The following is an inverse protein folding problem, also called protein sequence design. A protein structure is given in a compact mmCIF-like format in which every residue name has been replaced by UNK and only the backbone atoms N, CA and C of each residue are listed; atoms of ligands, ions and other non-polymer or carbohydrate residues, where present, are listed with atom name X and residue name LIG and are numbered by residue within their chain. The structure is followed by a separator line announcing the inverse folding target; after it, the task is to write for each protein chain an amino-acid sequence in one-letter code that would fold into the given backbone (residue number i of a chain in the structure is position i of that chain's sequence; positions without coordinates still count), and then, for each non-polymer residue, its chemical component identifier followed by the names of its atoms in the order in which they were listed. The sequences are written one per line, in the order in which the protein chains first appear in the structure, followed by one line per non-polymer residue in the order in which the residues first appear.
data_IF_623348541360
#
_entry.id   IF_623348541360
#
_cell.length_a   1.000
_cell.length_b   1.000
_cell.length_c   1.000
_cell.angle_alpha   90.00
_cell.angle_beta   90.00
_cell.angle_gamma   90.00
#
_symmetry.space_group_name_H-M   'P 1'
#
loop_
_entity.id
_entity.type
_entity.pdbx_description
1 polymer ?
#
# COMPACT_ATOMS: atom_id res chain seq x y z
N UNK A 1 -9.83 17.65 -15.93
CA UNK A 1 -10.42 16.92 -15.28
C UNK A 1 -12.41 16.98 -15.58
N UNK A 2 -12.80 15.40 -15.37
CA UNK A 2 -14.13 15.75 -16.26
C UNK A 2 -14.74 15.31 -14.65
N UNK A 3 -16.31 15.17 -14.46
CA UNK A 3 -16.79 15.03 -13.31
C UNK A 3 -17.19 13.59 -12.86
N UNK A 4 -17.17 13.26 -14.31
CA UNK A 4 -16.89 11.71 -14.26
C UNK A 4 -15.95 10.94 -13.37
N UNK A 5 -14.81 11.30 -13.79
CA UNK A 5 -13.49 11.01 -13.03
C UNK A 5 -12.92 10.79 -11.73
N UNK A 6 -13.53 12.23 -11.11
CA UNK A 6 -13.85 12.51 -9.38
C UNK A 6 -14.60 11.77 -9.18
N UNK A 7 -16.07 11.60 -9.70
CA UNK A 7 -17.19 10.72 -9.13
C UNK A 7 -16.77 8.91 -8.78
N UNK A 8 -16.36 8.81 -9.77
CA UNK A 8 -15.68 6.82 -9.92
C UNK A 8 -14.60 6.85 -9.44
N UNK A 9 -13.45 7.81 -9.46
CA UNK A 9 -12.23 8.00 -8.07
C UNK A 9 -12.27 7.69 -6.99
N UNK A 10 -14.03 8.82 -6.44
CA UNK A 10 -14.58 8.72 -5.04
C UNK A 10 -14.66 7.46 -4.40
N UNK A 11 -15.35 6.79 -5.60
CA UNK A 11 -16.53 5.52 -5.27
C UNK A 11 -15.53 4.46 -4.85
N UNK A 12 -14.31 4.65 -6.01
CA UNK A 12 -13.23 3.22 -6.02
C UNK A 12 -12.67 3.71 -4.62
N UNK A 13 -12.25 5.02 -4.15
CA UNK A 13 -11.54 5.36 -2.78
C UNK A 13 -11.63 5.02 -1.69
N UNK A 14 -13.49 5.29 -1.63
CA UNK A 14 -14.16 4.85 -0.59
C UNK A 14 -14.29 3.24 -0.58
N UNK A 15 -14.95 2.67 -1.35
CA UNK A 15 -14.17 1.13 -1.56
C UNK A 15 -12.91 0.43 -0.89
N UNK A 16 -11.93 1.15 -1.48
CA UNK A 16 -10.47 0.70 -0.95
C UNK A 16 -10.27 1.26 1.17
N UNK A 17 -11.01 2.15 0.86
CA UNK A 17 -10.88 2.82 2.35
C UNK A 17 -11.65 1.82 3.42
N UNK A 18 -12.61 0.83 2.62
CA UNK A 18 -13.33 0.02 3.62
C UNK A 18 -13.07 -1.27 3.76
N UNK A 19 -12.71 -1.82 2.32
CA UNK A 19 -12.05 -3.24 1.86
C UNK A 19 -10.61 -3.14 2.75
N UNK A 20 -9.81 -2.41 2.19
CA UNK A 20 -8.78 -2.68 2.76
C UNK A 20 -8.31 -3.35 4.45
N UNK A 21 -9.16 -2.82 5.27
CA UNK A 21 -8.93 -2.50 6.92
C UNK A 21 -9.65 -3.68 7.00
N UNK A 22 -11.08 -4.63 6.47
CA UNK A 22 -11.44 -5.21 6.69
C UNK A 22 -10.87 -6.90 6.04
N UNK A 23 -10.49 -6.74 4.90
CA UNK A 23 -9.08 -7.49 4.34
C UNK A 23 -8.17 -8.08 5.47
N UNK A 24 -6.81 -6.74 5.77
CA UNK A 24 -5.81 -7.23 7.12
C UNK A 24 -5.76 -7.01 7.80
N UNK A 25 -7.28 -6.66 8.79
CA UNK A 25 -7.69 -6.78 10.02
C UNK A 25 -8.44 -7.57 10.91
N UNK A 26 -9.34 -8.13 9.55
CA UNK A 26 -9.93 -9.07 10.20
C UNK A 26 -9.95 -10.10 9.57
N UNK A 27 -10.04 -10.39 8.40
CA UNK A 27 -9.68 -12.08 7.07
C UNK A 27 -8.51 -12.05 7.44
N UNK A 28 -7.56 -11.53 7.79
CA UNK A 28 -6.12 -11.40 7.99
C UNK A 28 -5.53 -11.92 6.33
N UNK A 29 -6.37 -11.71 5.07
CA UNK A 29 -5.74 -11.54 3.89
C UNK A 29 -4.23 -10.99 4.02
N UNK A 30 -4.24 -11.63 2.49
CA UNK A 30 -3.23 -10.47 1.85
C UNK A 30 -3.37 -9.02 1.61
N UNK A 31 -2.17 -8.44 2.43
CA UNK A 31 -2.25 -6.91 2.70
C UNK A 31 -1.52 -5.98 1.68
N UNK A 32 -2.69 -5.79 1.55
CA UNK A 32 -2.67 -5.15 -0.50
C UNK A 32 -1.71 -3.55 -0.32
N UNK A 33 -2.41 -3.33 0.97
CA UNK A 33 -2.19 -1.40 1.81
C UNK A 33 -0.75 -1.09 2.61
N UNK A 34 0.09 -2.47 2.68
CA UNK A 34 1.42 -2.82 3.27
C UNK A 34 2.34 -1.82 2.50
N UNK A 35 2.73 -1.89 1.30
CA UNK A 35 3.95 -1.15 0.36
C UNK A 35 3.73 0.13 -0.04
N UNK A 36 4.54 1.15 -0.35
CA UNK A 36 4.24 2.21 -0.95
C UNK A 36 4.19 2.31 -2.49
N UNK A 37 3.78 0.78 -2.73
CA UNK A 37 3.82 0.39 -4.78
C UNK A 37 2.21 0.18 -4.62
N UNK A 38 1.40 0.32 -3.73
CA UNK A 38 0.24 0.79 -3.86
C UNK A 38 -0.41 -0.16 -4.40
N UNK A 39 -0.29 -1.63 -4.38
CA UNK A 39 -1.02 -2.62 -5.47
C UNK A 39 -2.24 -2.58 -5.69
N UNK A 40 -2.99 -2.41 -4.26
CA UNK A 40 -4.53 -2.30 -4.63
C UNK A 40 -5.18 -1.49 -5.88
N UNK A 41 -4.42 -0.24 -5.80
CA UNK A 41 -4.87 0.57 -6.71
C UNK A 41 -4.28 0.20 -8.34
N UNK A 42 -3.21 -0.42 -8.38
CA UNK A 42 -2.56 -1.16 -9.48
C UNK A 42 -3.83 -2.38 -10.25
N UNK A 43 -3.98 -3.33 -9.33
CA UNK A 43 -4.89 -4.03 -9.18
C UNK A 43 -6.34 -3.95 -9.96
N UNK A 44 -6.38 -2.98 -9.46
CA UNK A 44 -8.51 -2.06 -9.50
C UNK A 44 -8.28 -1.15 -10.99
N UNK A 45 -7.08 -0.93 -11.12
CA UNK A 45 -6.82 -0.23 -12.34
C UNK A 45 -6.75 -1.42 -13.24
N UNK A 46 -6.06 -2.46 -13.22
CA UNK A 46 -5.77 -3.29 -14.33
C UNK A 46 -7.30 -4.36 -14.55
N UNK A 47 -8.24 -4.63 -13.37
CA UNK A 47 -9.30 -4.73 -13.33
C UNK A 47 -10.21 -4.01 -14.23
N UNK A 48 -10.58 -2.64 -14.20
CA UNK A 48 -11.07 -1.42 -14.92
C UNK A 48 -10.73 -1.73 -16.56
N UNK A 49 -9.45 -2.26 -16.66
CA UNK A 49 -9.24 -1.79 -18.10
C UNK A 49 -9.25 -3.50 -19.13
N UNK A 50 -9.52 -3.95 -18.12
CA UNK A 50 -9.25 -5.65 -19.09
C UNK A 50 -10.96 -6.05 -18.81
N UNK A 51 -11.82 -5.37 -17.92
CA UNK A 51 -13.17 -5.58 -17.64
C UNK A 51 -14.22 -4.43 -18.77
N UNK A 52 -14.50 -3.99 -17.70
CA UNK A 52 -15.83 -2.92 -17.93
C UNK A 52 -14.86 -1.97 -18.97
N UNK A 53 -13.36 -1.39 -19.06
CA UNK A 53 -13.42 -1.14 -20.18
C UNK A 53 -13.11 -0.78 -21.50
N UNK A 54 -12.52 -2.61 -21.49
CA UNK A 54 -13.07 -3.18 -22.67
C UNK A 54 -14.10 -3.21 -23.24
N UNK A 55 -15.02 -3.67 -22.09
CA UNK A 55 -16.69 -3.71 -22.24
C UNK A 55 -17.07 -2.55 -23.28
N UNK A 56 -16.85 -1.25 -22.33
CA UNK A 56 -17.42 0.16 -22.57
C UNK A 56 -16.99 0.26 -24.45
N UNK A 57 -15.38 0.59 -24.13
CA UNK A 57 -15.08 0.29 -25.69
C UNK A 57 -15.26 -0.62 -26.62
N UNK A 58 -16.25 -1.68 -26.26
CA UNK A 58 -16.69 -2.91 -27.51
C UNK A 58 -18.22 -2.61 -27.70
N UNK A 59 -19.17 -2.29 -26.51
CA UNK A 59 -20.43 -2.24 -26.86
C UNK A 59 -20.92 -0.13 -27.02
N UNK A 60 -19.90 0.54 -26.19
CA UNK A 60 -20.54 2.18 -26.20
C UNK A 60 -19.63 3.06 -26.02
N UNK A 61 -18.69 3.43 -27.42
CA UNK A 61 -17.47 3.60 -27.22
C UNK A 61 -17.32 4.95 -26.65
N UNK A 62 -18.60 6.01 -27.14
CA UNK A 62 -18.63 7.04 -26.36
C UNK A 62 -18.54 7.67 -24.69
N UNK A 63 -19.07 6.22 -23.84
CA UNK A 63 -18.64 5.95 -22.92
C UNK A 63 -17.55 5.93 -22.14
N UNK A 64 -16.80 5.23 -23.09
CA UNK A 64 -15.41 4.96 -22.37
C UNK A 64 -14.30 5.63 -21.65
N UNK A 65 -13.80 5.44 -21.04
CA UNK A 65 -12.61 6.28 -19.97
C UNK A 65 -11.83 6.87 -21.02
N UNK A 66 -10.81 8.05 -21.09
CA UNK A 66 -9.94 8.47 -21.51
C UNK A 66 -9.42 8.33 -20.83
N UNK A 67 -7.43 8.21 -21.50
CA UNK A 67 -6.30 8.11 -20.69
C UNK A 67 -6.29 8.83 -19.20
N UNK A 68 -6.25 10.52 -19.63
CA UNK A 68 -6.62 11.33 -18.35
C UNK A 68 -7.45 10.82 -17.55
N UNK A 69 -8.76 10.29 -17.54
CA UNK A 69 -9.82 10.03 -16.42
C UNK A 69 -9.16 9.08 -15.59
N UNK A 70 -8.70 7.87 -16.45
CA UNK A 70 -8.22 6.48 -15.79
C UNK A 70 -6.94 7.10 -14.72
N UNK A 71 -5.97 8.05 -15.69
CA UNK A 71 -5.23 8.57 -14.18
C UNK A 71 -5.13 9.64 -13.28
N UNK A 72 -6.37 10.22 -13.26
CA UNK A 72 -7.02 11.13 -12.24
C UNK A 72 -7.51 9.95 -10.90
N UNK A 73 -8.32 8.91 -12.00
CA UNK A 73 -9.42 7.59 -10.55
C UNK A 73 -7.92 6.89 -9.98
N UNK A 74 -6.80 6.53 -10.83
CA UNK A 74 -5.35 5.76 -10.39
C UNK A 74 -4.84 6.38 -9.47
N UNK A 75 -4.62 7.69 -9.56
CA UNK A 75 -4.42 8.64 -8.75
C UNK A 75 -4.74 8.68 -7.19
N UNK A 76 -5.70 8.94 -7.51
CA UNK A 76 -7.11 8.96 -6.86
C UNK A 76 -7.09 7.73 -5.48
N UNK A 77 -7.06 6.67 -6.23
CA UNK A 77 -7.33 5.37 -5.49
C UNK A 77 -6.09 4.92 -4.68
N UNK A 78 -4.55 5.64 -5.61
CA UNK A 78 -3.18 5.52 -4.68
C UNK A 78 -3.22 6.10 -3.56
N UNK A 79 -3.68 7.27 -3.07
CA UNK A 79 -3.75 7.76 -1.82
C UNK A 79 -4.95 7.36 -1.60
N UNK A 80 -5.76 6.73 -1.50
CA UNK A 80 -6.39 5.90 -0.70
C UNK A 80 -6.23 4.76 -0.12
N UNK A 81 -5.52 4.20 -1.12
CA UNK A 81 -4.66 2.42 -0.30
C UNK A 81 -3.28 2.84 0.85
N UNK A 82 -2.73 3.77 0.97
CA UNK A 82 -1.66 4.45 1.85
C UNK A 82 -2.56 4.18 3.39
N UNK A 83 -3.69 4.91 3.45
CA UNK A 83 -3.91 5.74 4.72
C UNK A 83 -4.95 4.55 5.59
N UNK A 84 -5.64 3.90 4.99
CA UNK A 84 -6.26 2.87 5.90
C UNK A 84 -5.65 1.87 6.75
N UNK A 85 -4.75 1.48 6.28
CA UNK A 85 -3.81 0.13 6.97
C UNK A 85 -2.39 0.77 7.30
N UNK A 86 -1.02 0.15 6.32
CA UNK A 86 -0.09 0.66 7.33
C UNK A 86 -0.14 2.30 7.15
N UNK A 87 -0.10 3.13 6.60
CA UNK A 87 0.24 4.36 6.60
C UNK A 87 -0.32 5.22 7.40
N UNK A 88 -1.37 4.94 7.83
CA UNK A 88 -1.54 5.49 9.55
C UNK A 88 -2.94 4.73 9.89
N UNK A 89 -4.32 4.30 9.68
CA UNK A 89 -5.11 3.37 10.44
C UNK A 89 -4.65 2.89 11.64
N UNK A 90 -3.68 1.60 10.58
CA UNK A 90 -3.68 0.46 11.77
C UNK A 90 -2.43 1.21 12.80
N UNK A 91 -1.17 2.23 12.82
CA UNK A 91 -0.18 2.47 13.57
C UNK A 91 -1.23 3.20 14.37
N UNK A 92 -2.23 3.89 14.02
CA UNK A 92 -2.81 5.50 15.24
C UNK A 92 -3.77 4.15 15.97
N UNK A 93 -4.53 2.95 16.03
CA UNK A 93 -5.30 2.77 17.55
C UNK A 93 -3.81 2.18 18.21
N UNK A 94 -2.92 1.49 18.08
CA UNK A 94 -2.06 1.24 19.20
C UNK A 94 -1.45 2.55 19.74
N UNK A 95 -0.87 3.06 18.85
CA UNK A 95 -0.56 4.64 18.88
C UNK A 95 -1.28 5.62 20.05
N UNK A 96 -2.39 4.85 20.45
CA UNK A 96 -3.29 6.20 21.06
C UNK A 96 -3.99 5.38 22.19
N UNK A 97 -3.86 3.80 22.05
CA UNK A 97 -3.98 3.13 23.22
C UNK A 97 -3.58 2.18 24.17
N UNK A 98 -2.16 2.33 22.97
CA UNK A 98 -1.23 0.75 23.49
C UNK A 98 -1.09 1.73 25.26
N UNK A 99 0.27 3.05 25.20
CA UNK A 99 0.68 2.96 26.04
C UNK A 99 -0.51 2.93 27.61
N UNK A 100 -1.73 2.72 27.40
CA UNK A 100 -2.78 2.94 28.22
C UNK A 100 -2.88 1.33 28.80
N UNK A 101 -3.60 0.52 27.40
CA UNK A 101 -3.66 -0.73 27.65
C UNK A 101 -2.46 -1.68 28.02
N UNK A 102 -1.37 -1.68 27.56
CA UNK A 102 -0.80 -2.38 27.87
C UNK A 102 0.11 -1.78 29.44
N UNK A 103 -0.24 -0.82 30.04
CA UNK A 103 0.15 -0.81 31.43
C UNK A 103 0.10 -1.62 32.21
N UNK A 104 1.32 -2.10 33.08
CA UNK A 104 0.89 -2.75 34.26
C UNK A 104 1.93 -2.47 35.63
N UNK A 105 1.67 -2.65 36.44
CA UNK A 105 2.52 -2.84 37.40
C UNK A 105 3.71 -2.40 37.84
N UNK A 106 4.31 -3.61 37.05
CA UNK A 106 6.04 -3.81 36.68
C UNK A 106 6.65 -3.31 35.51
N UNK A 107 6.17 -2.40 34.45
CA UNK A 107 6.64 -1.67 33.67
C UNK A 107 6.25 -0.07 34.08
N UNK A 108 5.23 0.31 34.89
CA UNK A 108 5.20 1.60 35.92
C UNK A 108 4.46 2.42 34.43
N UNK A 109 4.11 2.21 33.53
CA UNK A 109 3.67 3.82 32.36
C UNK A 109 2.81 4.11 32.88
N UNK A 110 1.52 3.82 33.75
CA UNK A 110 1.17 4.72 33.81
C UNK A 110 2.00 6.06 34.82
N UNK A 111 2.81 5.99 35.49
CA UNK A 111 3.15 6.86 36.22
C UNK A 111 4.58 7.22 35.15
N UNK A 112 5.05 6.80 34.25
CA UNK A 112 6.30 6.90 33.70
C UNK A 112 6.26 7.60 32.16
N UNK A 113 5.12 6.83 31.63
CA UNK A 113 4.75 7.51 30.06
C UNK A 113 3.20 8.66 30.00
N UNK A 114 2.27 8.07 30.50
CA UNK A 114 0.78 8.68 30.81
C UNK A 114 0.82 9.98 31.07
N UNK A 115 1.49 10.45 32.09
CA UNK A 115 1.25 12.01 32.10
C UNK A 115 2.16 13.09 31.01
N UNK A 116 2.87 11.96 30.29
CA UNK A 116 3.45 12.85 29.48
C UNK A 116 2.62 12.65 27.99
N UNK A 117 1.76 12.28 27.61
CA UNK A 117 0.86 12.00 26.75
C UNK A 117 -0.16 13.28 26.63
N UNK A 118 -0.14 13.71 25.17
CA UNK A 118 -1.35 14.70 25.34
C UNK A 118 -2.36 14.14 25.26
N UNK A 119 -3.56 14.68 26.17
CA UNK A 119 -4.96 14.66 26.05
C UNK A 119 -5.54 14.47 24.52
N UNK A 120 -5.15 15.33 24.06
CA UNK A 120 -5.80 15.71 22.53
C UNK A 120 -5.14 14.38 21.06
N UNK A 121 -4.52 13.78 21.59
CA UNK A 121 -3.25 12.57 20.90
C UNK A 121 -3.95 11.33 21.35
N UNK A 122 -4.44 10.90 22.69
CA UNK A 122 -4.30 9.74 22.95
C UNK A 122 -5.98 9.36 23.22
N UNK A 123 -6.74 8.87 23.40
CA UNK A 123 -7.57 8.32 23.93
C UNK A 123 -7.49 7.90 25.69
N UNK A 124 -8.44 8.59 26.37
CA UNK A 124 -8.44 8.38 27.48
C UNK A 124 -9.29 7.70 28.40
N UNK A 125 -10.52 7.18 27.42
CA UNK A 125 -11.44 6.07 28.24
C UNK A 125 -11.10 4.86 28.55
N UNK A 126 -11.18 4.14 29.66
CA UNK A 126 -10.64 2.54 29.99
C UNK A 126 -11.36 1.74 29.29
N UNK A 127 -12.86 2.53 28.71
CA UNK A 127 -14.07 1.56 28.49
C UNK A 127 -13.44 1.44 26.71
N UNK A 128 -13.23 2.61 26.27
CA UNK A 128 -13.79 3.04 24.54
C UNK A 128 -12.14 1.97 24.24
N UNK A 129 -11.02 2.02 24.98
CA UNK A 129 -9.92 1.26 24.66
C UNK A 129 -10.25 -0.58 24.83
N UNK A 130 -10.41 -0.62 25.83
CA UNK A 130 -10.37 -2.13 26.34
C UNK A 130 -11.67 -3.25 25.47
N UNK A 131 -12.71 -2.14 25.05
CA UNK A 131 -13.92 -2.08 23.89
C UNK A 131 -12.77 -2.20 22.27
N UNK A 132 -12.26 -1.71 22.25
CA UNK A 132 -11.38 -2.11 20.68
C UNK A 132 -10.55 -2.91 20.47
N UNK A 133 -9.93 -3.51 22.18
CA UNK A 133 -8.91 -4.75 21.98
C UNK A 133 -9.94 -6.24 22.45
N UNK A 134 -10.66 -5.92 23.44
CA UNK A 134 -11.41 -7.26 23.66
C UNK A 134 -12.92 -7.35 22.92
N UNK A 135 -13.22 -6.23 22.14
CA UNK A 135 -14.64 -6.12 21.52
C UNK A 135 -15.25 -5.25 22.47
N UNK A 136 -16.52 -5.78 21.96
CA UNK A 136 -17.99 -5.40 22.03
C UNK A 136 -18.57 -6.18 22.85
N UNK A 137 -18.53 -6.33 23.88
CA UNK A 137 -19.84 -7.25 24.63
C UNK A 137 -21.33 -6.59 24.18
N UNK A 138 -21.78 -6.63 23.10
CA UNK A 138 -23.27 -6.10 22.71
C UNK A 138 -23.15 -4.34 23.04
N UNK A 139 -22.51 -3.87 23.63
CA UNK A 139 -22.28 -2.42 23.91
C UNK A 139 -21.98 -1.43 22.90
N UNK A 140 -22.39 -0.70 22.31
CA UNK A 140 -22.01 0.66 21.34
C UNK A 140 -20.82 1.15 21.54
N UNK A 141 -20.17 1.61 20.42
CA UNK A 141 -18.92 2.35 20.23
C UNK A 141 -18.83 3.79 20.45
N UNK A 142 -18.08 4.09 21.61
CA UNK A 142 -18.03 4.87 22.27
C UNK A 142 -17.02 5.96 21.21
N UNK A 143 -17.90 6.76 20.32
CA UNK A 143 -17.35 7.69 19.28
C UNK A 143 -16.89 9.16 19.70
N UNK A 144 -17.23 9.57 20.83
CA UNK A 144 -16.97 10.56 21.62
C UNK A 144 -15.44 10.36 22.43
N UNK A 145 -15.15 8.99 22.68
CA UNK A 145 -13.79 9.12 23.57
C UNK A 145 -13.10 9.03 22.52
N UNK A 146 -13.01 8.47 20.96
CA UNK A 146 -12.41 8.52 19.98
C UNK A 146 -12.14 9.89 18.88
N UNK A 147 -12.90 11.24 19.08
CA UNK A 147 -13.25 12.40 18.18
C UNK A 147 -12.12 13.39 18.56
N UNK A 148 -11.94 13.53 19.63
CA UNK A 148 -10.48 14.27 20.07
C UNK A 148 -9.20 13.51 19.54
N UNK A 149 -8.54 12.54 19.48
CA UNK A 149 -7.67 12.01 19.05
C UNK A 149 -8.25 12.36 17.81
N UNK A 150 -8.70 11.66 17.13
CA UNK A 150 -9.20 11.44 15.10
C UNK A 150 -8.92 13.32 14.47
N UNK A 151 -9.61 14.04 15.50
CA UNK A 151 -10.07 15.60 15.04
C UNK A 151 -8.11 15.58 14.97
N UNK A 152 -7.23 15.38 16.05
CA UNK A 152 -5.88 16.10 16.15
C UNK A 152 -5.36 15.19 14.97
N UNK A 153 -5.15 14.27 15.16
CA UNK A 153 -4.21 13.03 13.97
C UNK A 153 -4.59 13.55 12.32
N UNK A 154 -5.86 13.78 12.52
CA UNK A 154 -6.44 14.06 10.86
C UNK A 154 -5.85 15.62 10.50
N UNK A 155 -6.31 16.66 11.71
CA UNK A 155 -5.41 18.19 11.50
C UNK A 155 -3.72 17.94 11.06
N UNK A 156 -3.31 17.17 11.44
CA UNK A 156 -1.87 16.44 11.45
C UNK A 156 -1.63 16.10 10.22
N UNK A 157 -1.82 15.25 9.71
CA UNK A 157 -2.12 14.21 8.41
C UNK A 157 -2.58 15.89 7.57
N UNK A 158 -3.37 16.43 7.27
CA UNK A 158 -3.90 17.05 6.36
C UNK A 158 -2.18 18.36 6.32
N UNK A 159 -2.29 18.97 7.09
CA UNK A 159 -0.71 19.75 7.73
C UNK A 159 0.52 19.18 6.99
N UNK A 160 0.79 17.95 7.17
CA UNK A 160 2.14 16.67 7.29
C UNK A 160 1.43 16.81 5.42
N UNK A 161 0.37 16.62 4.45
CA UNK A 161 0.30 15.96 3.25
C UNK A 161 0.66 17.75 2.70
N UNK A 162 -0.23 18.62 3.11
CA UNK A 162 0.43 19.80 2.50
C UNK A 162 1.64 20.17 2.23
N UNK A 163 2.50 19.99 3.59
CA UNK A 163 3.87 20.35 3.62
C UNK A 163 4.77 19.12 2.49
N UNK A 164 3.83 18.38 2.48
CA UNK A 164 4.83 16.98 1.88
C UNK A 164 4.64 17.90 0.33
N UNK A 165 3.42 17.80 -0.08
CA UNK A 165 2.99 18.49 -1.44
C UNK A 165 3.32 19.58 -1.91
N UNK A 166 3.92 20.47 -0.81
CA UNK A 166 4.27 22.01 -1.27
C UNK A 166 6.02 21.41 -1.82
N UNK A 167 6.82 20.70 -0.49
CA UNK A 167 7.93 20.45 -0.82
C UNK A 167 8.26 19.80 -2.05
N UNK A 168 7.39 18.77 -2.94
CA UNK A 168 7.33 18.22 -3.83
C UNK A 168 7.04 19.06 -5.36
N UNK A 169 6.35 20.30 -5.01
CA UNK A 169 6.17 21.50 -5.98
C UNK A 169 7.40 22.40 -6.23
N UNK A 170 8.03 22.88 -4.80
CA UNK A 170 9.17 23.57 -5.08
C UNK A 170 10.45 22.65 -5.76
N UNK A 171 10.65 21.05 -5.49
CA UNK A 171 11.30 20.18 -5.76
C UNK A 171 10.96 20.00 -7.19
N UNK A 172 9.47 20.28 -7.81
CA UNK A 172 9.29 19.25 -9.03
C UNK A 172 10.20 19.55 -10.21
N UNK A 173 10.83 20.67 -10.46
CA UNK A 173 11.12 21.60 -11.61
C UNK A 173 12.62 20.67 -11.72
N UNK A 174 13.37 21.22 -10.24
CA UNK A 174 14.57 19.88 -10.14
C UNK A 174 14.99 18.54 -10.36
N UNK A 175 13.94 18.04 -9.85
CA UNK A 175 13.75 16.54 -10.24
C UNK A 175 13.82 16.39 -11.33
N UNK A 176 12.82 17.02 -12.52
CA UNK A 176 12.17 16.28 -13.65
C UNK A 176 13.61 16.82 -14.40
N UNK A 177 13.89 17.85 -14.51
CA UNK A 177 14.58 18.77 -15.62
C UNK A 177 15.87 18.65 -15.21
N UNK A 178 16.63 18.73 -14.11
CA UNK A 178 18.38 18.70 -13.76
C UNK A 178 18.49 17.00 -13.27
N UNK A 179 17.40 16.36 -12.10
CA UNK A 179 18.52 14.98 -12.18
C UNK A 179 17.70 13.88 -12.55
N UNK A 180 16.66 14.46 -13.67
CA UNK A 180 16.20 13.72 -14.93
C UNK A 180 15.34 12.08 -13.72
N UNK A 181 14.95 12.38 -12.47
CA UNK A 181 14.45 10.99 -12.09
C UNK A 181 13.31 10.51 -12.67
N UNK A 182 13.59 8.81 -12.82
CA UNK A 182 12.78 7.99 -13.35
C UNK A 182 11.49 7.94 -12.08
N UNK A 183 10.91 7.34 -12.69
CA UNK A 183 9.27 7.43 -12.37
C UNK A 183 8.88 5.81 -12.09
N UNK A 184 9.45 5.04 -12.13
CA UNK A 184 9.22 3.66 -12.48
C UNK A 184 7.50 3.11 -12.31
N UNK A 185 7.32 3.44 -10.70
CA UNK A 185 5.37 3.47 -10.43
C UNK A 185 4.64 3.76 -11.58
N UNK A 186 4.88 5.27 -11.84
CA UNK A 186 4.10 6.22 -12.62
C UNK A 186 4.22 5.43 -14.28
N UNK A 187 5.31 4.97 -14.99
CA UNK A 187 5.48 4.40 -15.90
C UNK A 187 4.57 3.17 -15.87
N UNK A 188 4.57 2.48 -14.88
CA UNK A 188 2.76 0.85 -15.34
C UNK A 188 2.15 1.41 -15.47
N UNK A 189 1.96 2.45 -14.64
CA UNK A 189 0.21 3.34 -14.88
C UNK A 189 -0.19 4.11 -16.13
N UNK A 190 0.81 4.58 -16.85
CA UNK A 190 1.10 5.63 -18.13
C UNK A 190 1.18 4.06 -19.34
N UNK A 191 2.05 2.75 -18.84
CA UNK A 191 2.00 2.09 -20.27
C UNK A 191 0.50 0.97 -19.99
N UNK A 192 0.11 0.88 -19.05
CA UNK A 192 -1.45 0.61 -19.00
C UNK A 192 -2.68 1.49 -18.95
N UNK A 193 -3.03 2.89 -19.36
CA UNK A 193 -3.67 3.46 -20.31
C UNK A 193 -3.37 3.45 -20.74
N UNK A 194 -2.16 3.55 -21.83
CA UNK A 194 -1.70 3.81 -23.65
C UNK A 194 -2.84 3.96 -23.95
N UNK A 195 -3.40 4.37 -25.27
CA UNK A 195 -4.22 4.36 -26.32
C UNK A 195 -3.35 3.55 -27.53
N UNK A 196 -3.71 2.15 -28.00
CA UNK A 196 -2.87 1.95 -28.78
C UNK A 196 -3.43 2.48 -30.51
N UNK A 197 -3.09 2.09 -31.58
CA UNK A 197 -3.50 2.45 -33.14
C UNK A 197 -4.88 2.76 -32.95
N UNK A 198 -5.07 3.71 -34.23
CA UNK A 198 -6.90 4.13 -33.57
C UNK A 198 -7.46 2.89 -34.50
N UNK A 199 -8.58 2.84 -33.47
CA UNK A 199 -9.28 1.60 -33.40
C UNK A 199 -9.33 0.24 -32.39
N UNK A 200 -8.48 0.34 -31.54
CA UNK A 200 -7.74 -0.63 -30.84
C UNK A 200 -8.81 -0.97 -29.58
N UNK A 201 -9.26 -1.46 -28.75
CA UNK A 201 -10.28 -1.47 -28.02
C UNK A 201 -9.58 -2.22 -26.46
N UNK A 202 -8.14 -2.61 -27.25
CA UNK A 202 -7.32 -3.14 -26.01
C UNK A 202 -5.87 -2.75 -26.18
N UNK A 203 -5.28 -1.83 -25.15
CA UNK A 203 -3.76 -1.29 -24.69
C UNK A 203 -3.03 -2.12 -25.48
N UNK A 204 -1.84 -1.86 -26.07
CA UNK A 204 -0.90 -2.75 -26.87
C UNK A 204 0.02 -3.52 -25.87
N UNK A 205 0.00 -2.69 -24.74
CA UNK A 205 0.77 -3.56 -23.42
C UNK A 205 -0.05 -5.29 -22.98
N UNK A 206 -1.65 -5.38 -23.09
CA UNK A 206 -1.87 -6.47 -23.03
C UNK A 206 -2.65 -7.52 -24.10
N UNK A 207 -1.82 -6.96 -25.60
CA UNK A 207 -1.63 -7.91 -26.55
C UNK A 207 -0.31 -8.33 -26.66
N UNK A 208 0.75 -8.02 -25.53
CA UNK A 208 2.11 -8.63 -25.58
C UNK A 208 1.77 -10.34 -25.08
N UNK A 209 2.40 -11.31 -25.21
CA UNK A 209 2.35 -12.53 -24.50
C UNK A 209 3.08 -12.61 -23.92
N UNK A 210 4.70 -11.94 -23.67
CA UNK A 210 5.19 -11.52 -22.52
C UNK A 210 4.67 -10.98 -21.54
N UNK A 211 3.59 -10.43 -21.82
CA UNK A 211 3.38 -9.52 -20.48
C UNK A 211 2.70 -10.33 -19.26
N UNK A 212 1.71 -11.14 -20.74
CA UNK A 212 0.96 -12.44 -19.62
C UNK A 212 1.82 -13.72 -19.30
N UNK A 213 3.22 -13.80 -19.50
CA UNK A 213 3.74 -14.79 -18.50
C UNK A 213 4.31 -14.17 -17.68
N UNK A 214 5.01 -13.00 -17.56
CA UNK A 214 5.42 -12.12 -16.63
C UNK A 214 4.66 -11.84 -15.53
N UNK A 215 3.13 -11.45 -15.56
CA UNK A 215 1.88 -11.76 -15.03
C UNK A 215 1.55 -13.05 -14.51
N UNK A 216 1.47 -14.20 -14.85
CA UNK A 216 1.23 -15.59 -15.06
C UNK A 216 2.21 -15.98 -13.68
N UNK A 217 3.27 -15.99 -13.91
CA UNK A 217 3.76 -16.94 -13.08
C UNK A 217 3.83 -16.08 -11.38
N UNK A 218 4.21 -15.01 -11.21
CA UNK A 218 3.42 -14.26 -10.09
C UNK A 218 2.31 -14.79 -9.19
N UNK A 219 1.44 -13.97 -10.53
CA UNK A 219 0.19 -14.54 -10.09
C UNK A 219 -0.25 -16.10 -9.43
N UNK A 220 0.27 -17.06 -10.04
CA UNK A 220 -0.03 -18.25 -9.61
C UNK A 220 0.42 -18.80 -8.71
N UNK A 221 2.00 -18.16 -8.71
CA UNK A 221 2.61 -18.76 -7.34
C UNK A 221 2.73 -17.92 -5.71
N UNK A 222 2.10 -16.53 -5.66
CA UNK A 222 1.64 -15.70 -5.33
C UNK A 222 0.18 -16.26 -4.71
N UNK A 223 -0.64 -16.69 -5.28
CA UNK A 223 -2.20 -17.33 -5.28
C UNK A 223 -2.18 -18.70 -4.44
N UNK A 224 -1.20 -19.72 -5.00
CA UNK A 224 -1.22 -20.77 -4.60
C UNK A 224 -0.28 -21.02 -2.97
N UNK A 225 0.30 -19.91 -2.56
CA UNK A 225 1.17 -19.39 -1.62
C UNK A 225 -0.52 -18.93 -0.59
N UNK A 226 -0.65 -17.98 -1.17
CA UNK A 226 -1.84 -17.32 -0.10
C UNK A 226 -2.81 -18.68 -0.15
N UNK A 227 -3.66 -19.40 -0.64
CA UNK A 227 -4.90 -20.44 -0.76
C UNK A 227 -3.65 -21.62 -0.46
N UNK A 228 -2.58 -21.79 0.20
CA UNK A 228 -2.19 -22.79 1.15
C UNK A 228 -2.17 -21.80 2.35
N UNK A 229 -2.30 -20.85 2.63
CA UNK A 229 -2.20 -20.58 4.38
C UNK A 229 -3.79 -20.68 4.84
N UNK A 230 -4.71 -20.86 4.02
CA UNK A 230 -6.04 -20.74 4.38
C UNK A 230 -6.40 -22.57 4.33
N UNK A 231 -5.88 -23.33 3.31
CA UNK A 231 -5.95 -24.37 2.99
C UNK A 231 -4.77 -25.30 2.35
N UNK A 232 -4.14 -26.40 3.79
CA UNK A 232 -2.30 -26.63 3.60
C UNK A 232 -2.20 -27.27 3.26
N UNK A 233 -3.96 -28.17 2.37
CA UNK A 233 -3.38 -29.40 1.51
C UNK A 233 -2.69 -28.89 0.00
N UNK A 234 -2.89 -27.84 -0.16
CA UNK A 234 -2.44 -27.05 -1.84
C UNK A 234 -0.62 -26.93 -1.58
N UNK A 235 -0.27 -27.17 -2.86
CA UNK A 235 1.25 -26.92 -2.94
C UNK A 235 1.82 -25.76 -2.22
N UNK A 236 2.85 -25.60 -1.37
CA UNK A 236 3.08 -24.09 -1.09
C UNK A 236 4.88 -23.85 -2.06
N UNK A 237 4.91 -22.70 -2.30
CA UNK A 237 6.38 -22.19 -3.46
C UNK A 237 6.96 -21.87 -2.19
N UNK A 238 8.43 -22.06 -1.46
CA UNK A 238 8.86 -21.97 -1.04
C UNK A 238 10.19 -20.55 -2.01
N UNK A 239 10.15 -19.35 -1.09
CA UNK A 239 10.21 -18.01 -1.85
C UNK A 239 11.50 -17.76 -1.34
N UNK A 240 11.63 -18.25 0.02
CA UNK A 240 12.59 -17.63 0.94
C UNK A 240 13.62 -18.77 0.96
N UNK A 241 14.87 -18.04 0.94
CA UNK A 241 15.80 -19.24 1.31
C UNK A 241 16.62 -18.46 2.09
N UNK A 242 17.26 -19.28 3.34
CA UNK A 242 17.93 -18.85 4.53
C UNK A 242 19.64 -19.58 4.06
N UNK A 243 20.69 -18.62 3.88
CA UNK A 243 21.78 -19.58 3.92
C UNK A 243 22.37 -19.72 5.08
N UNK A 244 22.52 -20.94 5.36
CA UNK A 244 23.01 -21.69 6.61
C UNK A 244 24.25 -21.75 6.89
N UNK A 245 25.47 -21.50 7.64
CA UNK A 245 26.80 -21.15 7.96
C UNK A 245 27.09 -21.46 8.83
N UNK A 246 28.00 -21.92 9.59
CA UNK A 246 28.07 -22.21 11.07
C UNK A 246 29.46 -20.88 11.72
N UNK A 247 29.37 -19.47 10.86
CA UNK A 247 30.37 -19.09 11.62
C UNK A 247 29.77 -17.95 12.98
N UNK A 248 30.79 -18.10 14.03
CA UNK A 248 29.78 -17.64 15.48
C UNK A 248 29.44 -16.24 14.95
N UNK A 249 28.24 -15.90 15.56
CA UNK A 249 27.80 -14.39 15.64
C UNK A 249 28.30 -13.63 14.31
N UNK A 250 27.51 -14.16 13.22
CA UNK A 250 27.23 -13.95 11.75
C UNK A 250 26.00 -14.46 11.29
N UNK A 251 24.86 -13.46 11.18
CA UNK A 251 23.66 -13.96 11.18
C UNK A 251 23.59 -13.96 9.59
N UNK A 252 22.63 -15.32 9.49
CA UNK A 252 22.58 -16.30 8.21
C UNK A 252 21.93 -15.49 7.00
N UNK A 253 22.64 -14.92 5.99
CA UNK A 253 21.81 -13.67 4.92
C UNK A 253 20.83 -14.73 4.37
N UNK A 254 19.51 -13.86 4.38
CA UNK A 254 17.96 -14.57 4.06
C UNK A 254 17.50 -14.08 2.30
N UNK A 255 18.16 -14.80 1.67
CA UNK A 255 17.43 -14.51 0.06
C UNK A 255 16.02 -14.67 -0.03
N UNK A 256 14.95 -13.64 -0.12
CA UNK A 256 13.61 -13.57 -0.48
C UNK A 256 13.34 -13.51 -1.79
N UNK A 257 13.07 -14.18 -2.74
CA UNK A 257 12.40 -13.32 -4.08
C UNK A 257 11.36 -12.91 -3.79
N UNK A 258 10.88 -11.41 -4.12
CA UNK A 258 9.77 -10.26 -3.92
C UNK A 258 9.84 -9.93 -6.15
N UNK A 259 8.70 -11.17 -6.27
CA UNK A 259 7.68 -10.35 -7.74
C UNK A 259 7.96 -8.78 -7.66
N UNK A 260 7.13 -8.20 -6.89
CA UNK A 260 7.31 -6.68 -6.40
C UNK A 260 8.63 -6.12 -6.87
N UNK A 261 9.44 -6.44 -5.93
CA UNK A 261 11.00 -5.56 -6.41
C UNK A 261 11.47 -6.29 -7.68
N UNK A 262 11.31 -7.30 -8.55
CA UNK A 262 11.90 -8.24 -9.23
C UNK A 262 11.30 -6.81 -10.79
N UNK A 263 9.84 -6.81 -10.73
CA UNK A 263 9.44 -5.64 -11.56
C UNK A 263 9.83 -4.18 -10.96
N UNK A 264 9.89 -4.48 -9.67
CA UNK A 264 10.94 -2.20 -9.67
C UNK A 264 11.53 -2.38 -9.99
N UNK A 265 12.81 -3.46 -10.13
CA UNK A 265 13.89 -3.44 -9.93
C UNK A 265 14.32 -3.23 -12.16
N UNK A 266 13.55 -3.98 -12.75
CA UNK A 266 13.39 -3.50 -13.86
C UNK A 266 13.46 -2.28 -14.70
N UNK A 267 12.58 -1.02 -13.72
CA UNK A 267 12.16 -0.10 -14.03
C UNK A 267 13.62 1.20 -13.92
N UNK A 268 14.66 0.47 -12.76
CA UNK A 268 15.66 1.09 -11.98
C UNK A 268 16.86 1.13 -12.87
N UNK A 269 17.46 2.16 -12.90
CA UNK A 269 18.70 2.22 -13.48
C UNK A 269 19.53 1.37 -13.00
N UNK A 270 20.67 0.48 -14.24
CA UNK A 270 21.38 -0.11 -13.69
C UNK A 270 22.64 0.25 -12.63
N UNK A 271 22.96 1.67 -12.50
CA UNK A 271 23.89 2.01 -11.43
C UNK A 271 23.32 1.81 -10.26
N UNK A 272 22.00 2.49 -10.22
CA UNK A 272 21.26 2.31 -8.90
C UNK A 272 20.96 0.83 -8.17
N UNK A 273 20.34 0.15 -9.04
CA UNK A 273 20.22 -1.13 -8.93
C UNK A 273 21.76 -2.16 -8.24
N UNK A 274 23.03 -1.71 -8.84
CA UNK A 274 24.45 -1.82 -8.30
C UNK A 274 24.20 -1.80 -7.04
N UNK A 275 23.74 -0.33 -7.18
CA UNK A 275 24.60 0.70 -5.83
C UNK A 275 23.64 -0.15 -4.57
N UNK A 276 22.42 -0.14 -4.79
CA UNK A 276 21.72 -1.15 -3.85
C UNK A 276 22.08 -2.29 -2.89
N UNK A 277 22.41 -3.11 -3.94
CA UNK A 277 22.75 -4.68 -3.58
C UNK A 277 24.50 -4.77 -2.84
N UNK A 278 24.86 -4.16 -3.77
CA UNK A 278 26.70 -3.24 -3.43
C UNK A 278 26.25 -3.30 -1.94
N UNK A 279 26.39 -1.75 -1.90
CA UNK A 279 25.74 -1.18 -0.45
C UNK A 279 25.56 -1.82 0.74
N UNK A 280 24.37 -2.55 0.23
CA UNK A 280 23.70 -4.04 1.12
C UNK A 280 24.55 -4.76 1.55
N UNK A 281 25.37 -5.44 1.05
CA UNK A 281 26.26 -6.17 0.98
C UNK A 281 27.28 -5.96 2.19
N UNK A 282 27.52 -4.65 2.03
CA UNK A 282 28.98 -3.68 2.29
C UNK A 282 28.57 -3.43 3.75
N UNK A 283 27.26 -3.36 3.86
CA UNK A 283 26.21 -2.70 5.31
C UNK A 283 26.19 -3.89 5.99
N UNK A 284 26.65 -5.02 5.80
CA UNK A 284 27.08 -6.31 6.55
C UNK A 284 28.26 -5.91 7.00
N UNK A 285 27.36 -6.33 8.59
CA UNK A 285 28.60 -5.85 9.98
C UNK A 285 30.25 -6.91 9.33
N UNK A 286 31.05 -6.47 8.83
CA UNK A 286 32.43 -6.87 8.54
C UNK A 286 33.20 -6.30 10.09
N UNK A 287 32.82 -7.36 10.93
CA UNK A 287 34.20 -7.55 11.74
C UNK A 287 35.32 -7.47 11.96
#
# INVERSE_FOLDING_TARGET
MTKRSIMLGSIFSLGIGLVLPVTEFWIQGTRLGLSSATPAAFFILFLILIGPQFLLKSLYPNWALTADELLVIFAMMMVATVIPTRGFGGPLFSMTTGATYYATPENEWTNLIRPHLSYLAVVTNAEAIKQMYEGLEGGQILWWAWARPLIWWTAFLICMATTVISVMLLFRRTWIERERLVFPVAQVALAMVEEGTTGSKLNPLFRNPIFWIGFLIPAILESLNALNRYMPELPAFQIRWQIQHQIPFVPSPTIRLNFLMVGFAFFVESRLAFSLWFFYLLSFPIK
#
